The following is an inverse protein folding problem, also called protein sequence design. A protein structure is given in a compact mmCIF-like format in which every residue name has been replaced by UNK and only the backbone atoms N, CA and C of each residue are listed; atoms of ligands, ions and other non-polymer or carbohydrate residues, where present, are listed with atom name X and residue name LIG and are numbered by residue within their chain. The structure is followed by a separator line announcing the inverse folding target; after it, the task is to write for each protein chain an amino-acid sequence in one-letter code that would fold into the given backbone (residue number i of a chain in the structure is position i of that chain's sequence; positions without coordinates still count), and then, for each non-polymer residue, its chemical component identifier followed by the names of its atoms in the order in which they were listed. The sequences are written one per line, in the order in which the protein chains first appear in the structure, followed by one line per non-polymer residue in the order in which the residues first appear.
data_IF_206599195654
#
_entry.id   IF_206599195654
#
_cell.length_a   1.000
_cell.length_b   1.000
_cell.length_c   1.000
_cell.angle_alpha   90.00
_cell.angle_beta   90.00
_cell.angle_gamma   90.00
#
_symmetry.space_group_name_H-M   'P 1'
#
loop_
_entity.id
_entity.type
_entity.pdbx_description
1 polymer ?
#
# COMPACT_ATOMS: atom_id res chain seq x y z
N UNK A 1 -25.55 -7.68 15.17
CA UNK A 1 -25.58 -6.90 14.29
C UNK A 1 -24.06 -7.48 13.20
N UNK A 2 -24.45 -7.85 12.37
CA UNK A 2 -22.91 -8.59 11.83
C UNK A 2 -21.99 -7.08 11.26
N UNK A 3 -20.96 -7.32 11.62
CA UNK A 3 -20.13 -6.37 11.22
C UNK A 3 -20.06 -6.46 9.84
N UNK A 4 -20.11 -6.00 8.84
CA UNK A 4 -20.13 -6.12 7.24
C UNK A 4 -18.60 -6.34 7.27
N UNK A 5 -17.89 -7.38 6.93
CA UNK A 5 -16.54 -7.33 6.62
C UNK A 5 -16.40 -5.95 5.14
N UNK A 6 -15.34 -5.41 5.61
CA UNK A 6 -15.29 -4.64 4.73
C UNK A 6 -13.70 -5.20 3.76
N UNK A 7 -14.32 -4.82 2.37
CA UNK A 7 -13.59 -5.04 1.56
C UNK A 7 -12.40 -4.40 1.55
N UNK A 8 -11.20 -4.45 1.81
CA UNK A 8 -10.21 -3.52 1.63
C UNK A 8 -10.03 -3.53 -0.12
N UNK A 9 -9.84 -2.48 -0.41
CA UNK A 9 -9.78 -1.63 -2.25
C UNK A 9 -8.88 -0.57 -2.19
N UNK A 10 -8.20 0.05 -3.70
CA UNK A 10 -7.48 0.63 -3.47
C UNK A 10 -8.16 2.15 -2.99
N UNK A 11 -9.67 2.63 -2.89
CA UNK A 11 -9.66 3.91 -2.11
C UNK A 11 -9.56 3.90 -1.22
N UNK A 12 -10.10 3.02 -0.40
CA UNK A 12 -9.55 2.80 0.64
C UNK A 12 -8.17 3.00 1.48
N UNK A 13 -7.18 2.62 0.85
CA UNK A 13 -5.79 2.61 0.83
C UNK A 13 -5.67 4.11 0.47
N UNK A 14 -5.81 4.45 -0.84
CA UNK A 14 -5.98 5.83 -1.21
C UNK A 14 -6.30 7.18 0.40
N UNK A 15 -7.43 6.28 0.65
CA UNK A 15 -8.06 7.59 1.94
C UNK A 15 -7.63 7.29 3.21
N UNK A 16 -7.06 6.23 3.43
CA UNK A 16 -5.42 5.95 4.57
C UNK A 16 -4.57 6.63 4.39
N UNK A 17 -3.84 7.00 2.74
CA UNK A 17 -2.87 7.52 2.37
C UNK A 17 -3.29 8.67 2.99
N UNK A 18 -4.88 9.94 2.62
CA UNK A 18 -5.14 10.73 2.89
C UNK A 18 -5.26 11.50 4.38
N UNK A 19 -5.31 10.85 5.19
CA UNK A 19 -5.89 10.62 6.89
C UNK A 19 -4.12 10.58 7.20
N UNK A 20 -3.68 9.88 6.96
CA UNK A 20 -1.93 9.75 7.61
C UNK A 20 -1.28 10.80 7.05
N UNK A 21 -1.59 11.73 5.73
CA UNK A 21 -0.70 12.58 5.20
C UNK A 21 -1.15 13.74 5.80
N UNK A 22 -2.40 14.21 5.76
CA UNK A 22 -3.52 15.60 5.80
C UNK A 22 -4.08 15.44 7.23
N UNK A 23 -4.27 14.22 7.27
CA UNK A 23 -5.47 14.39 8.68
C UNK A 23 -6.96 13.91 8.04
N UNK A 24 -6.95 13.91 6.39
CA UNK A 24 -8.27 14.35 5.74
C UNK A 24 -8.49 13.38 5.40
N UNK A 25 -9.80 12.46 5.22
CA UNK A 25 -10.55 11.36 4.75
C UNK A 25 -10.67 11.55 3.13
N UNK A 26 -9.69 12.07 2.72
CA UNK A 26 -9.34 12.05 1.07
C UNK A 26 -8.58 11.00 0.12
N UNK A 27 -9.25 10.32 -0.46
CA UNK A 27 -8.54 9.94 -1.68
C UNK A 27 -7.57 10.77 -1.47
N UNK A 28 -5.93 9.94 -2.17
CA UNK A 28 -5.21 10.44 -2.83
C UNK A 28 -4.92 9.59 -3.76
N UNK A 29 -4.03 10.73 -4.90
CA UNK A 29 -3.75 9.60 -6.46
C UNK A 29 -2.28 8.96 -6.09
N UNK A 30 -2.32 7.85 -6.46
CA UNK A 30 -0.98 7.58 -6.59
C UNK A 30 0.38 8.22 -7.65
N UNK A 31 1.58 8.06 -7.12
CA UNK A 31 2.46 8.73 -7.67
C UNK A 31 2.24 8.43 -9.25
N UNK A 32 3.08 9.47 -9.96
CA UNK A 32 2.72 9.80 -12.02
C UNK A 32 4.21 9.63 -12.33
N UNK A 33 5.47 9.89 -11.44
CA UNK A 33 6.85 9.86 -11.39
C UNK A 33 7.59 8.86 -10.78
N UNK A 34 8.76 8.28 -10.84
CA UNK A 34 9.86 7.57 -10.82
C UNK A 34 10.26 7.99 -9.29
N UNK A 35 9.83 7.46 -8.19
CA UNK A 35 10.26 7.37 -7.02
C UNK A 35 11.66 6.96 -6.73
N UNK A 36 12.50 7.31 -5.87
CA UNK A 36 13.63 6.42 -6.06
C UNK A 36 14.32 6.84 -4.35
N UNK A 37 14.58 5.46 -3.65
CA UNK A 37 14.70 5.51 -2.28
C UNK A 37 16.06 6.08 -2.07
N UNK A 38 16.18 6.66 -1.62
CA UNK A 38 17.62 7.16 -1.07
C UNK A 38 18.15 6.61 0.73
N UNK A 39 19.16 6.91 0.53
CA UNK A 39 19.73 6.77 2.57
C UNK A 39 19.98 8.23 2.74
N UNK A 40 19.73 8.71 3.91
CA UNK A 40 19.71 9.93 4.45
C UNK A 40 20.73 10.58 4.46
N UNK A 41 21.87 9.14 5.00
CA UNK A 41 23.17 9.57 5.43
C UNK A 41 24.14 10.09 4.12
N UNK A 42 24.09 8.88 2.93
CA UNK A 42 25.08 8.78 1.95
C UNK A 42 24.38 9.68 0.67
N UNK A 43 23.46 10.09 0.62
CA UNK A 43 22.07 9.93 -0.52
C UNK A 43 22.41 8.90 -1.87
N UNK A 44 23.06 7.77 -1.51
CA UNK A 44 22.78 6.84 -2.55
C UNK A 44 21.70 5.44 -2.34
N UNK A 45 21.36 5.49 -3.49
CA UNK A 45 19.98 4.47 -4.15
C UNK A 45 19.95 3.11 -3.20
N UNK A 46 19.17 3.39 -2.09
CA UNK A 46 19.40 2.44 -1.54
C UNK A 46 18.21 1.34 -2.09
N UNK A 47 17.00 1.70 -3.35
CA UNK A 47 15.95 1.03 -3.73
C UNK A 47 15.69 1.92 -4.98
N UNK A 48 14.94 0.94 -6.05
CA UNK A 48 14.16 1.97 -7.18
C UNK A 48 12.91 1.07 -6.88
N UNK A 49 11.99 1.81 -6.60
CA UNK A 49 10.59 0.75 -6.96
C UNK A 49 10.13 0.97 -8.39
N UNK A 50 9.17 -0.16 -8.61
CA UNK A 50 8.49 -0.30 -10.23
C UNK A 50 8.65 1.24 -10.88
N UNK A 51 8.41 1.44 -12.25
CA UNK A 51 7.84 2.20 -12.83
C UNK A 51 6.27 2.89 -12.42
N UNK A 52 6.42 3.88 -12.25
CA UNK A 52 4.86 5.01 -12.19
C UNK A 52 3.71 4.14 -12.87
N UNK A 53 3.88 4.07 -14.38
CA UNK A 53 3.05 3.62 -15.17
C UNK A 53 2.78 2.22 -14.96
N UNK A 54 3.09 1.07 -14.13
CA UNK A 54 3.07 0.65 -13.43
C UNK A 54 2.39 0.08 -11.92
N UNK A 55 2.51 1.17 -10.97
CA UNK A 55 2.04 0.96 -10.08
C UNK A 55 0.50 1.08 -10.21
N UNK A 56 -0.54 1.69 -10.82
CA UNK A 56 -2.31 1.25 -10.77
C UNK A 56 -2.67 -0.34 -10.62
N UNK A 57 -1.67 -1.00 -12.03
CA UNK A 57 -2.07 -2.06 -12.06
C UNK A 57 -1.60 -3.41 -10.89
N UNK A 58 0.19 -2.81 -10.12
CA UNK A 58 0.25 -3.90 -9.34
C UNK A 58 -0.48 -3.46 -7.65
N UNK A 59 -0.94 -2.35 -7.96
CA UNK A 59 -1.68 -2.34 -6.52
C UNK A 59 -3.19 -2.63 -6.97
N UNK A 60 -3.60 -2.89 -8.12
CA UNK A 60 -4.83 -3.93 -8.17
C UNK A 60 -4.57 -4.83 -7.64
N UNK A 61 -3.54 -5.58 -8.47
CA UNK A 61 -3.15 -7.22 -8.20
C UNK A 61 -2.76 -7.06 -7.05
N UNK A 62 -2.40 -6.37 -5.77
CA UNK A 62 -2.21 -6.64 -4.36
C UNK A 62 -3.09 -6.57 -3.88
N UNK A 63 -3.95 -6.03 -4.15
CA UNK A 63 -6.30 -5.95 -3.52
C UNK A 63 -6.70 -7.01 -4.06
N UNK A 64 -6.91 -7.85 -5.13
CA UNK A 64 -7.26 -8.78 -5.61
C UNK A 64 -6.33 -10.13 -4.72
N UNK A 65 -4.81 -10.12 -4.94
CA UNK A 65 -4.46 -11.27 -4.17
C UNK A 65 -4.62 -11.56 -2.37
N UNK A 66 -4.80 -9.85 -1.91
CA UNK A 66 -5.56 -10.25 -0.48
C UNK A 66 -6.81 -10.34 0.13
N UNK A 67 -7.48 -9.97 -1.01
CA UNK A 67 -9.07 -10.50 -0.87
C UNK A 67 -9.27 -11.74 -0.76
N UNK A 68 -8.32 -12.88 -1.96
CA UNK A 68 -8.44 -13.85 -2.33
C UNK A 68 -7.83 -14.49 -1.23
N UNK A 69 -6.55 -14.09 -0.07
CA UNK A 69 -5.67 -14.94 0.55
C UNK A 69 -6.48 -14.43 2.10
N UNK A 70 -7.42 -14.02 1.96
CA UNK A 70 -8.73 -13.83 3.19
C UNK A 70 -9.74 -14.74 3.06
N UNK A 71 -10.15 -15.11 1.31
CA UNK A 71 -11.47 -15.77 1.23
C UNK A 71 -10.81 -17.00 1.53
N UNK A 72 -9.68 -17.55 0.96
CA UNK A 72 -9.16 -18.81 1.17
C UNK A 72 -8.94 -19.44 2.74
N UNK A 73 -8.58 -18.75 2.92
CA UNK A 73 -8.15 -18.78 4.66
C UNK A 73 -6.91 -19.90 4.62
N UNK A 74 -6.05 -20.12 3.78
CA UNK A 74 -4.83 -21.02 3.46
C UNK A 74 -3.83 -20.72 4.45
N UNK A 75 -3.63 -19.01 4.47
CA UNK A 75 -2.47 -18.59 5.62
C UNK A 75 -3.10 -18.03 6.90
N UNK A 76 -2.05 -18.07 7.83
CA UNK A 76 -2.85 -17.37 9.13
C UNK A 76 -2.75 -15.73 8.45
N UNK A 77 -3.70 -15.03 9.41
CA UNK A 77 -3.75 -13.61 9.33
C UNK A 77 -2.74 -12.58 9.07
N UNK A 78 -1.88 -13.00 10.20
CA UNK A 78 -0.64 -11.87 10.45
C UNK A 78 0.17 -12.20 9.16
N UNK A 79 0.27 -13.27 8.76
CA UNK A 79 1.13 -13.83 7.10
C UNK A 79 0.76 -12.96 6.14
N UNK A 80 -0.62 -13.26 5.94
CA UNK A 80 -1.08 -12.22 4.94
C UNK A 80 -1.04 -10.54 5.44
N UNK A 81 -1.30 -9.92 6.22
CA UNK A 81 -0.83 -8.99 7.10
C UNK A 81 0.55 -8.60 6.24
N UNK A 82 1.73 -8.92 6.85
CA UNK A 82 2.98 -9.54 6.83
C UNK A 82 3.19 -9.44 4.67
N UNK A 83 2.93 -10.18 4.27
CA UNK A 83 3.35 -10.25 2.96
C UNK A 83 2.32 -8.88 2.30
N UNK A 84 1.25 -8.53 2.57
CA UNK A 84 0.59 -6.98 2.23
C UNK A 84 1.55 -5.90 2.44
N UNK A 85 1.96 -5.81 3.75
CA UNK A 85 2.97 -5.21 4.31
C UNK A 85 4.15 -4.86 3.04
N UNK A 86 4.64 -5.84 3.21
CA UNK A 86 5.77 -5.98 2.43
C UNK A 86 5.78 -5.34 1.03
N UNK A 87 4.69 -6.07 -0.21
CA UNK A 87 4.60 -5.56 -1.26
C UNK A 87 4.37 -4.10 -1.67
N UNK A 88 2.92 -3.62 -0.49
CA UNK A 88 2.82 -2.49 -0.51
C UNK A 88 4.34 -1.80 -0.47
N UNK A 89 4.85 -2.10 0.55
CA UNK A 89 6.10 -1.12 0.81
C UNK A 89 7.20 -1.16 -0.20
N UNK A 90 7.13 -2.14 -1.39
CA UNK A 90 8.06 -2.60 -2.59
C UNK A 90 6.96 -2.00 -3.84
N UNK A 91 6.07 -1.96 -3.49
CA UNK A 91 5.52 -0.97 -4.89
C UNK A 91 5.25 0.55 -4.66
N UNK A 92 5.60 0.82 -3.60
CA UNK A 92 5.55 2.42 -3.14
C UNK A 92 5.02 3.17 -3.91
N UNK A 93 3.05 3.31 -4.08
CA UNK A 93 2.67 3.43 -4.74
C UNK A 93 2.38 5.70 -4.46
N UNK A 94 3.13 5.48 -3.45
CA UNK A 94 3.64 7.59 -3.26
C UNK A 94 4.71 8.13 -3.27
N UNK A 95 4.53 9.59 -3.37
CA UNK A 95 6.10 9.95 -3.25
C UNK A 95 6.23 10.15 -1.43
N UNK A 96 5.47 10.21 -0.89
CA UNK A 96 5.91 10.32 0.60
C UNK A 96 4.61 9.06 1.23
N UNK A 97 4.80 9.08 2.71
CA UNK A 97 3.76 8.50 3.63
C UNK A 97 3.58 6.83 3.45
N UNK A 98 4.71 6.35 2.05
CA UNK A 98 4.25 4.63 2.17
C UNK A 98 4.39 4.06 3.22
N UNK A 99 5.72 4.11 4.74
CA UNK A 99 5.93 3.44 5.62
C UNK A 99 4.73 4.07 6.71
N UNK A 100 3.68 4.95 6.42
CA UNK A 100 3.01 5.26 7.51
C UNK A 100 1.90 4.57 7.02
N UNK A 101 0.70 4.76 5.83
CA UNK A 101 0.45 3.95 4.95
C UNK A 101 0.17 2.53 5.72
N UNK A 102 1.21 2.10 5.37
CA UNK A 102 1.54 0.11 5.44
C UNK A 102 1.06 -0.21 6.74
N UNK A 103 1.51 0.39 7.93
CA UNK A 103 1.22 0.57 9.33
C UNK A 103 -0.23 0.15 10.00
N UNK A 104 -0.80 1.60 9.11
CA UNK A 104 -1.99 1.49 9.24
C UNK A 104 -3.21 0.42 9.14
N UNK A 105 -4.08 0.38 10.10
CA UNK A 105 -5.12 -0.39 9.96
C UNK A 105 -5.81 0.08 8.80
N UNK A 106 -6.36 -1.06 7.87
CA UNK A 106 -7.43 -0.45 7.43
C UNK A 106 -9.16 0.11 8.19
#
# INVERSE_FOLDING_TARGET
MGRRKATINERVIRTVHGLVMTGQAKPTPYRDGQNVIRDNRTASIVYLPPEAKDVPVLMRELVAWNTEALTQQELPIPIVAALAHYQFATIHPYFDGNGRTARSPP
#
